data_IF_133576180137
#
_entry.id   IF_133576180137
#
_cell.length_a   1.000
_cell.length_b   1.000
_cell.length_c   1.000
_cell.angle_alpha   90.00
_cell.angle_beta   90.00
_cell.angle_gamma   90.00
#
_symmetry.space_group_name_H-M   'P 1'
#
loop_
_entity.id
_entity.type
_entity.pdbx_description
1 polymer ?
#
# COMPACT_ATOMS: atom_id res chain seq x y z
N UNK A 1 23.33 -16.33 77.82
CA UNK A 1 21.91 -16.90 77.48
C UNK A 1 21.03 -16.22 78.62
N UNK A 2 19.80 -16.02 77.85
CA UNK A 2 18.59 -15.99 78.18
C UNK A 2 17.46 -15.84 77.38
N UNK A 3 16.80 -16.58 77.11
CA UNK A 3 15.34 -16.73 76.06
C UNK A 3 14.24 -15.80 76.47
N UNK A 4 13.72 -15.10 75.84
CA UNK A 4 12.11 -14.91 76.09
C UNK A 4 11.30 -14.56 75.14
N UNK A 5 9.99 -15.55 75.26
CA UNK A 5 9.37 -16.05 74.13
C UNK A 5 8.08 -14.79 73.87
N UNK A 6 7.92 -14.98 72.31
CA UNK A 6 5.77 -14.39 71.93
C UNK A 6 5.51 -13.57 72.47
N UNK A 7 5.04 -12.36 71.46
CA UNK A 7 4.11 -12.14 71.48
C UNK A 7 3.72 -11.73 69.79
N UNK A 8 2.57 -12.11 69.69
CA UNK A 8 2.19 -12.21 68.35
C UNK A 8 1.35 -11.04 68.35
N UNK A 9 1.80 -10.22 66.94
CA UNK A 9 1.03 -9.10 66.54
C UNK A 9 0.89 -9.03 65.11
N UNK A 10 -0.39 -9.36 64.75
CA UNK A 10 -1.04 -9.28 62.84
C UNK A 10 -0.74 -7.52 63.10
N UNK A 11 -0.28 -7.29 61.69
CA UNK A 11 -0.30 -5.74 61.34
C UNK A 11 -0.06 -6.58 59.40
N UNK A 12 -1.43 -6.45 59.31
CA UNK A 12 -1.28 -6.64 57.54
C UNK A 12 -0.94 -5.15 57.28
N UNK A 13 0.28 -4.71 56.48
CA UNK A 13 0.79 -3.85 55.87
C UNK A 13 0.92 -4.80 54.33
N UNK A 14 -0.19 -4.12 53.83
CA UNK A 14 0.08 -4.28 52.10
C UNK A 14 0.66 -2.94 51.76
N UNK A 15 2.08 -3.14 51.04
CA UNK A 15 2.88 -3.31 49.87
C UNK A 15 3.67 -4.06 48.99
N UNK A 16 2.63 -4.04 48.62
CA UNK A 16 3.37 -4.83 46.82
C UNK A 16 4.43 -4.31 46.24
N UNK A 17 5.28 -5.01 46.05
CA UNK A 17 6.49 -4.35 45.66
C UNK A 17 6.43 -4.46 44.05
N UNK A 18 5.86 -3.50 43.73
CA UNK A 18 5.71 -2.97 42.20
C UNK A 18 6.91 -3.19 41.40
N UNK A 19 6.94 -3.97 40.68
CA UNK A 19 7.29 -4.07 39.07
C UNK A 19 7.94 -3.33 38.58
N UNK A 20 8.79 -2.84 38.33
CA UNK A 20 8.72 -0.89 37.49
C UNK A 20 8.08 -2.01 36.07
N UNK A 21 7.08 -1.96 35.14
CA UNK A 21 7.13 -2.24 34.26
C UNK A 21 7.48 -1.19 33.32
N UNK A 22 8.27 -1.63 32.45
CA UNK A 22 9.31 -0.66 31.36
C UNK A 22 8.22 -0.54 30.29
N UNK A 23 7.17 -0.02 30.16
CA UNK A 23 6.62 0.44 29.41
C UNK A 23 7.78 0.57 27.99
N UNK A 24 7.97 -0.06 27.07
CA UNK A 24 8.42 0.34 25.69
C UNK A 24 7.87 1.39 24.89
N UNK A 25 8.10 2.36 25.52
CA UNK A 25 7.26 3.85 24.09
C UNK A 25 8.25 3.16 23.05
N UNK A 26 7.60 2.66 22.11
CA UNK A 26 7.80 2.64 20.84
C UNK A 26 7.13 3.69 20.11
N UNK A 27 8.16 4.83 20.65
CA UNK A 27 8.06 6.51 19.69
C UNK A 27 8.82 6.27 18.53
N UNK A 28 8.44 5.54 17.43
CA UNK A 28 8.87 5.85 16.43
C UNK A 28 9.34 7.35 16.08
N UNK A 29 10.46 7.61 16.41
CA UNK A 29 11.34 8.58 16.19
C UNK A 29 10.92 8.63 14.47
N UNK A 30 9.77 9.60 14.07
CA UNK A 30 9.96 9.99 12.69
C UNK A 30 11.22 10.28 12.20
N UNK A 31 11.35 10.01 10.73
CA UNK A 31 12.15 10.36 9.72
C UNK A 31 11.18 11.82 9.49
N UNK A 32 12.02 12.84 10.30
CA UNK A 32 11.41 13.77 10.09
C UNK A 32 12.81 14.68 9.21
N UNK A 33 12.55 14.11 7.84
CA UNK A 33 12.88 15.57 7.04
C UNK A 33 11.50 16.36 7.19
N UNK A 34 11.97 17.61 7.67
CA UNK A 34 11.17 18.80 8.45
C UNK A 34 10.12 19.22 7.33
N UNK A 35 10.31 19.31 6.17
CA UNK A 35 9.17 19.30 5.27
C UNK A 35 8.13 18.70 5.52
N UNK A 36 8.33 17.19 5.36
CA UNK A 36 6.88 16.45 5.80
C UNK A 36 6.08 16.26 7.06
N UNK A 37 6.68 16.79 8.25
CA UNK A 37 6.15 16.53 9.54
C UNK A 37 4.55 17.56 9.58
N UNK A 38 4.26 18.56 8.34
CA UNK A 38 3.60 19.77 8.29
C UNK A 38 2.28 19.29 7.41
N UNK A 39 1.74 17.91 7.17
CA UNK A 39 0.53 17.58 6.43
C UNK A 39 -0.38 17.31 7.19
N UNK A 40 -0.10 17.22 7.91
CA UNK A 40 -1.17 16.21 9.26
C UNK A 40 -2.13 17.46 9.87
N UNK A 41 -2.31 18.90 8.40
CA UNK A 41 -3.26 19.84 9.49
C UNK A 41 -3.63 20.84 8.68
N UNK A 42 -4.06 20.32 7.70
CA UNK A 42 -5.17 21.60 6.22
C UNK A 42 -6.66 21.11 6.29
N UNK A 43 -7.14 21.67 6.21
CA UNK A 43 -8.72 21.78 6.25
C UNK A 43 -8.96 21.96 4.74
N UNK A 44 -8.51 22.25 3.60
CA UNK A 44 -8.61 22.06 2.32
C UNK A 44 -7.94 21.20 1.59
N UNK A 45 -8.12 19.86 1.12
CA UNK A 45 -7.02 19.06 0.69
C UNK A 45 -6.99 19.44 -0.47
N UNK A 46 -5.60 19.85 -1.45
CA UNK A 46 -5.39 19.86 -2.80
C UNK A 46 -4.96 18.90 -2.90
N UNK A 47 -4.90 18.32 -4.86
CA UNK A 47 -4.06 17.48 -5.26
C UNK A 47 -2.75 17.85 -5.00
N UNK A 48 -2.47 18.99 -5.25
CA UNK A 48 -0.85 19.50 -4.67
C UNK A 48 -0.43 19.29 -3.88
N UNK A 49 -1.27 19.17 -2.51
CA UNK A 49 -0.16 18.74 -1.15
C UNK A 49 0.14 17.63 -1.35
N UNK A 50 0.32 16.54 -2.18
CA UNK A 50 0.30 15.19 -1.94
C UNK A 50 1.74 15.39 -2.80
N UNK A 51 1.60 16.05 -3.93
CA UNK A 51 2.54 16.11 -5.15
C UNK A 51 3.77 15.67 -4.71
N UNK A 52 4.44 16.57 -3.64
CA UNK A 52 5.84 15.67 -3.06
C UNK A 52 6.20 14.96 -2.34
N UNK A 53 5.37 14.36 -1.76
CA UNK A 53 5.33 13.23 -0.59
C UNK A 53 4.88 11.69 -2.11
N UNK A 54 4.25 11.67 -2.78
CA UNK A 54 4.12 10.87 -4.17
C UNK A 54 5.57 11.04 -4.82
N UNK A 55 5.86 12.02 -5.05
CA UNK A 55 7.28 12.20 -5.67
C UNK A 55 8.45 11.52 -4.73
N UNK A 56 8.23 11.58 -3.85
CA UNK A 56 9.48 11.38 -2.85
C UNK A 56 9.34 9.90 -2.72
N UNK A 57 8.24 9.53 -2.56
CA UNK A 57 7.53 7.72 -2.45
C UNK A 57 7.77 7.33 -3.83
N UNK A 58 7.58 7.30 -4.59
CA UNK A 58 7.59 7.29 -6.20
C UNK A 58 9.04 7.42 -6.28
N UNK A 59 9.88 7.76 -6.05
CA UNK A 59 11.75 7.74 -6.01
C UNK A 59 12.04 6.58 -5.36
N UNK A 60 11.83 6.64 -3.78
CA UNK A 60 12.19 5.72 -3.17
C UNK A 60 12.07 4.33 -3.45
N UNK A 61 10.82 4.28 -4.08
CA UNK A 61 10.45 2.50 -4.61
C UNK A 61 10.83 2.28 -6.50
N UNK A 62 11.21 3.52 -7.06
CA UNK A 62 11.32 3.11 -8.42
C UNK A 62 10.19 3.20 -9.12
N UNK A 63 8.94 3.50 -8.80
CA UNK A 63 7.21 3.57 -9.53
C UNK A 63 7.07 5.41 -10.29
N UNK A 64 6.44 4.83 -11.24
CA UNK A 64 6.33 6.67 -12.04
C UNK A 64 5.41 7.30 -10.76
N UNK A 65 5.95 8.27 -10.71
CA UNK A 65 5.24 9.35 -10.20
C UNK A 65 3.59 9.97 -10.80
N UNK A 66 3.81 9.82 -11.99
CA UNK A 66 2.33 9.69 -12.83
C UNK A 66 1.43 8.75 -12.71
N UNK A 67 2.52 7.16 -12.60
CA UNK A 67 1.47 6.46 -12.29
C UNK A 67 0.94 6.08 -11.09
N UNK A 68 1.17 7.02 -10.06
CA UNK A 68 1.32 6.92 -8.58
C UNK A 68 -0.23 7.90 -8.47
N UNK A 69 -0.35 9.23 -8.93
CA UNK A 69 -1.13 10.23 -9.43
C UNK A 69 -2.48 9.89 -10.30
N UNK A 70 -2.18 9.17 -10.94
CA UNK A 70 -3.48 8.48 -11.70
C UNK A 70 -4.00 7.76 -10.93
N UNK A 71 -3.15 6.36 -10.59
CA UNK A 71 -3.97 5.97 -9.51
C UNK A 71 -4.53 6.36 -8.62
N UNK A 72 -4.18 6.96 -7.60
CA UNK A 72 -4.66 8.41 -6.89
C UNK A 72 -6.05 8.53 -7.01
N UNK A 73 -5.81 8.85 -8.36
CA UNK A 73 -7.00 10.66 -8.96
C UNK A 73 -8.58 9.06 -9.18
N UNK A 74 -8.02 8.08 -9.99
CA UNK A 74 -9.08 7.18 -10.31
C UNK A 74 -9.98 6.37 -9.05
N UNK A 75 -8.70 5.98 -7.92
CA UNK A 75 -9.16 5.30 -6.77
C UNK A 75 -9.95 6.34 -5.92
N UNK A 76 -9.44 7.35 -5.53
CA UNK A 76 -10.64 7.87 -5.22
C UNK A 76 -10.38 9.41 -5.28
N UNK A 77 -9.70 9.73 -6.24
CA UNK A 77 -9.97 11.32 -6.11
C UNK A 77 -9.25 12.62 -5.29
N UNK A 78 -8.16 12.02 -4.89
CA UNK A 78 -7.42 12.34 -3.92
C UNK A 78 -8.19 12.18 -2.45
N UNK A 79 -9.46 11.92 -1.77
CA UNK A 79 -10.24 11.81 -0.92
C UNK A 79 -9.59 10.54 0.07
N UNK A 80 -9.07 10.98 1.09
CA UNK A 80 -7.93 9.94 2.05
C UNK A 80 -9.03 8.97 3.17
N UNK A 81 -10.21 9.84 2.99
CA UNK A 81 -10.82 8.50 4.00
C UNK A 81 -11.94 8.05 3.22
N UNK A 82 -11.79 7.80 1.87
CA UNK A 82 -12.84 6.89 1.23
C UNK A 82 -12.62 5.07 2.02
N UNK A 83 -13.68 5.13 1.67
CA UNK A 83 -13.47 3.12 2.28
C UNK A 83 -14.72 2.75 0.99
N UNK A 84 -14.57 1.03 0.15
CA UNK A 84 -15.26 0.95 -0.56
C UNK A 84 -16.09 -0.15 0.59
N UNK A 85 -16.68 -0.55 -0.73
CA UNK A 85 -17.95 -1.66 -0.52
C UNK A 85 -16.84 -2.90 -0.09
N UNK A 86 -16.05 -3.04 -0.59
CA UNK A 86 -15.12 -4.15 -0.26
C UNK A 86 -13.89 -4.03 0.48
N UNK A 87 -13.73 -2.80 1.43
CA UNK A 87 -13.12 -2.76 2.38
C UNK A 87 -11.64 -2.03 2.01
N UNK A 88 -11.32 -1.81 0.84
CA UNK A 88 -10.61 -0.88 0.17
C UNK A 88 -10.50 0.61 0.52
N UNK A 89 -9.03 1.06 1.22
CA UNK A 89 -9.20 2.33 2.00
C UNK A 89 -8.30 3.28 1.39
N UNK A 90 -8.80 4.60 1.61
CA UNK A 90 -7.73 5.44 1.57
C UNK A 90 -7.58 6.48 0.29
N UNK A 91 -6.55 7.02 0.09
CA UNK A 91 -5.85 7.67 -1.49
C UNK A 91 -5.92 6.52 -2.40
N UNK A 92 -5.17 5.26 -2.14
CA UNK A 92 -5.11 4.68 -3.45
C UNK A 92 -5.79 2.98 -3.19
N UNK A 93 -6.84 3.52 -2.07
CA UNK A 93 -7.83 2.02 -2.41
C UNK A 93 -7.40 0.67 -1.45
N UNK A 94 -6.10 0.81 -0.71
CA UNK A 94 -5.87 -0.45 -0.37
C UNK A 94 -6.19 -1.36 0.44
N UNK A 95 -6.60 -2.74 0.05
CA UNK A 95 -6.80 -3.60 1.26
C UNK A 95 -5.89 -4.25 2.14
N UNK A 96 -6.04 -4.07 3.73
CA UNK A 96 -5.35 -4.56 4.66
C UNK A 96 -4.60 -5.72 4.55
N UNK A 97 -5.80 -6.74 3.97
CA UNK A 97 -5.17 -8.09 3.91
C UNK A 97 -5.04 -8.73 3.22
N UNK A 98 -4.42 -8.05 2.00
CA UNK A 98 -3.89 -7.95 0.42
C UNK A 98 -2.42 -6.98 0.51
N UNK A 99 -2.77 -6.09 -0.36
CA UNK A 99 -2.25 -4.80 -1.12
C UNK A 99 -1.06 -4.91 0.68
N UNK A 100 -1.98 -4.14 1.38
CA UNK A 100 -1.32 -3.68 2.74
C UNK A 100 -0.44 -4.63 3.37
N UNK A 101 -0.75 -6.29 3.29
CA UNK A 101 -0.05 -7.07 4.40
C UNK A 101 1.36 -6.81 3.05
N UNK A 102 0.68 -7.15 1.89
CA UNK A 102 2.54 -7.09 1.22
C UNK A 102 3.80 -6.13 1.19
N UNK A 103 3.02 -4.82 1.14
CA UNK A 103 3.70 -3.24 1.70
C UNK A 103 4.39 -3.75 3.08
N UNK A 104 3.78 -3.98 3.75
CA UNK A 104 4.15 -4.64 5.30
C UNK A 104 5.22 -5.47 5.55
N UNK A 105 4.94 -6.52 4.48
CA UNK A 105 5.69 -7.32 4.42
C UNK A 105 7.37 -7.00 3.61
N UNK A 106 7.37 -6.32 2.27
CA UNK A 106 8.70 -5.24 1.62
C UNK A 106 9.18 -4.81 2.88
N UNK A 107 8.41 -4.03 3.55
CA UNK A 107 9.30 -2.82 4.66
C UNK A 107 9.88 -3.18 6.13
N UNK A 108 9.39 -5.31 6.14
CA UNK A 108 10.40 -5.85 7.17
C UNK A 108 9.38 -5.83 8.41
N UNK A 109 7.61 -5.17 8.33
CA UNK A 109 6.87 -5.30 9.23
C UNK A 109 5.98 -6.53 9.48
N UNK A 110 5.35 -6.91 10.47
CA UNK A 110 5.10 -7.60 10.77
C UNK A 110 3.34 -7.31 10.66
N UNK A 111 2.77 -8.55 10.25
CA UNK A 111 1.19 -8.05 10.30
C UNK A 111 0.29 -7.23 8.96
N UNK A 112 -0.59 -6.72 9.16
CA UNK A 112 -1.08 -5.90 8.34
C UNK A 112 -1.59 -4.09 8.69
N UNK A 113 -1.64 -3.32 7.81
CA UNK A 113 -1.96 -1.96 8.49
C UNK A 113 -3.76 -1.79 9.01
N UNK A 114 -4.15 -1.05 9.94
CA UNK A 114 -5.25 -0.70 10.62
C UNK A 114 -5.97 -0.18 9.24
N UNK A 115 -7.56 -0.23 9.02
CA UNK A 115 -8.02 0.67 8.46
C UNK A 115 -7.82 2.49 8.94
N UNK A 116 -7.30 2.65 10.19
CA UNK A 116 -6.95 4.18 10.82
C UNK A 116 -5.69 4.41 10.10
N UNK A 117 -4.57 3.75 10.18
CA UNK A 117 -3.45 3.47 9.61
C UNK A 117 -3.70 3.79 8.18
N UNK A 118 -4.68 3.27 7.58
CA UNK A 118 -4.73 3.58 5.60
C UNK A 118 -5.47 4.36 5.10
N UNK A 119 -6.25 5.34 6.62
CA UNK A 119 -7.14 6.69 6.00
C UNK A 119 -5.90 7.64 6.10
N UNK A 120 -4.70 7.48 6.49
CA UNK A 120 -3.81 8.65 6.67
C UNK A 120 -3.22 8.41 5.06
N UNK A 121 -3.18 10.00 4.90
CA UNK A 121 -3.04 9.75 3.62
C UNK A 121 -0.89 9.39 3.12
N UNK A 122 -0.28 9.68 4.38
CA UNK A 122 1.02 9.65 3.89
C UNK A 122 1.20 7.96 3.93
N UNK A 123 0.44 7.70 4.65
CA UNK A 123 0.90 6.08 4.87
C UNK A 123 0.45 5.25 3.83
N UNK A 124 -0.74 5.80 3.26
CA UNK A 124 -1.66 4.92 2.48
C UNK A 124 -0.71 5.23 0.94
N UNK A 125 -0.35 6.45 0.77
CA UNK A 125 0.56 6.99 -0.57
C UNK A 125 2.19 5.83 -0.41
N UNK A 126 2.69 5.74 0.70
CA UNK A 126 3.89 5.18 0.79
C UNK A 126 3.94 3.37 0.71
N UNK A 127 2.61 2.65 1.33
CA UNK A 127 2.48 1.36 1.30
C UNK A 127 1.88 1.24 -0.25
N UNK A 128 0.69 1.96 -0.84
CA UNK A 128 0.81 1.56 -2.56
C UNK A 128 1.93 1.93 -3.14
N UNK A 129 2.21 2.40 -3.09
CA UNK A 129 3.52 3.24 -3.78
C UNK A 129 4.49 1.85 -3.85
N UNK A 130 4.84 1.16 -2.30
CA UNK A 130 5.45 -0.20 -2.08
C UNK A 130 4.87 -1.47 -2.77
N UNK A 131 3.90 -1.24 -3.00
CA UNK A 131 2.52 -2.42 -4.00
C UNK A 131 2.99 -2.49 -4.91
N UNK A 132 3.06 -1.38 -5.52
CA UNK A 132 3.06 -1.28 -6.94
C UNK A 132 4.70 -1.37 -7.42
N UNK A 133 5.79 -1.21 -6.82
CA UNK A 133 6.73 -1.82 -6.88
C UNK A 133 7.06 -3.43 -6.57
N UNK A 134 6.19 -3.93 -5.74
CA UNK A 134 6.12 -5.34 -5.57
C UNK A 134 5.56 -6.01 -7.14
N UNK A 135 4.52 -5.39 -7.59
CA UNK A 135 3.75 -5.93 -8.72
C UNK A 135 4.96 -5.44 -9.84
N UNK A 136 5.94 -4.40 -10.15
CA UNK A 136 6.82 -3.65 -10.96
C UNK A 136 7.98 -4.89 -11.03
N UNK A 137 8.01 -5.61 -10.03
CA UNK A 137 9.56 -6.81 -9.85
C UNK A 137 9.12 -7.81 -10.02
N UNK A 138 7.28 -8.40 -9.79
CA UNK A 138 6.70 -9.41 -10.15
C UNK A 138 6.36 -9.54 -12.05
N UNK A 139 6.78 -8.48 -12.87
CA UNK A 139 6.22 -8.48 -13.87
C UNK A 139 7.44 -7.47 -14.61
N UNK A 140 8.88 -7.94 -14.12
CA UNK A 140 10.24 -7.55 -14.72
C UNK A 140 10.05 -8.49 -16.19
N UNK A 141 9.67 -9.35 -16.52
CA UNK A 141 10.14 -10.37 -17.72
C UNK A 141 8.81 -9.50 -18.42
N UNK A 142 8.01 -8.82 -18.57
CA UNK A 142 7.18 -8.19 -19.52
C UNK A 142 8.40 -6.95 -19.83
N UNK A 143 9.01 -6.95 -21.58
CA UNK A 143 9.94 -6.60 -21.83
C UNK A 143 9.41 -5.11 -22.64
N UNK A 144 8.06 -4.95 -23.13
CA UNK A 144 7.97 -3.76 -23.39
C UNK A 144 7.07 -2.98 -22.48
N UNK A 145 7.95 -1.77 -22.07
CA UNK A 145 7.56 -0.73 -21.17
C UNK A 145 6.45 0.00 -20.92
N UNK A 146 5.74 0.00 -22.20
CA UNK A 146 4.63 0.11 -22.09
C UNK A 146 3.03 -0.94 -21.67
N UNK A 147 3.51 -1.83 -22.50
CA UNK A 147 2.48 -3.46 -21.80
C UNK A 147 3.07 -3.60 -20.25
N UNK A 148 4.17 -3.17 -20.00
CA UNK A 148 4.21 -3.90 -18.20
C UNK A 148 3.56 -2.78 -17.68
N UNK A 149 3.32 -1.53 -17.96
CA UNK A 149 2.41 -0.40 -17.16
C UNK A 149 1.36 -1.04 -17.22
N UNK A 150 0.68 -0.85 -18.34
CA UNK A 150 -0.78 -1.51 -18.67
C UNK A 150 -0.76 -3.09 -17.86
N UNK A 151 0.00 -4.16 -17.46
CA UNK A 151 -0.10 -5.41 -16.56
C UNK A 151 0.17 -4.40 -15.03
N UNK A 152 0.85 -4.21 -14.50
CA UNK A 152 0.42 -3.15 -13.44
C UNK A 152 -0.74 -2.79 -12.95
N UNK A 153 -0.91 -2.07 -14.10
CA UNK A 153 -2.22 -1.18 -13.86
C UNK A 153 -3.92 -2.26 -13.44
N UNK A 154 -3.23 -3.11 -14.58
CA UNK A 154 -4.67 -4.20 -14.83
C UNK A 154 -3.97 -4.95 -13.28
N UNK A 155 -3.14 -5.32 -13.13
CA UNK A 155 -2.83 -6.82 -11.66
C UNK A 155 -3.02 -5.54 -10.28
N UNK A 156 -2.72 -4.56 -10.26
CA UNK A 156 -3.33 -3.49 -9.01
C UNK A 156 -4.94 -3.89 -8.59
N UNK A 157 -5.60 -3.72 -9.59
CA UNK A 157 -7.11 -4.01 -9.74
C UNK A 157 -7.60 -5.24 -9.54
N UNK A 158 -6.79 -6.20 -9.72
CA UNK A 158 -7.73 -7.38 -9.78
C UNK A 158 -6.76 -8.51 -9.84
N UNK A 159 -5.61 -8.19 -8.92
CA UNK A 159 -4.44 -9.19 -8.81
C UNK A 159 -3.32 -9.86 -10.10
N UNK A 160 -2.25 -9.94 -9.67
CA UNK A 160 -1.58 -10.92 -10.67
C UNK A 160 -2.04 -12.05 -11.47
N UNK A 161 -2.14 -12.66 -10.71
CA UNK A 161 -2.81 -14.10 -11.09
C UNK A 161 -3.98 -14.28 -12.50
N UNK A 162 -4.72 -13.31 -11.80
CA UNK A 162 -6.07 -12.82 -12.38
C UNK A 162 -5.32 -12.48 -14.20
N UNK A 163 -4.66 -11.39 -14.08
CA UNK A 163 -4.43 -10.77 -15.98
C UNK A 163 -3.50 -12.26 -16.13
N UNK A 164 -2.01 -13.11 -15.38
CA UNK A 164 -1.73 -14.03 -16.12
C UNK A 164 -2.17 -15.41 -17.02
N UNK A 165 -3.81 -15.79 -16.01
CA UNK A 165 -4.87 -16.68 -16.35
C UNK A 165 -5.42 -16.30 -17.79
N UNK A 166 -5.20 -14.61 -18.12
CA UNK A 166 -5.88 -14.36 -19.37
C UNK A 166 -4.95 -14.76 -20.52
N UNK A 167 -3.69 -14.99 -20.36
CA UNK A 167 -2.89 -15.68 -21.28
C UNK A 167 -2.08 -17.16 -20.99
N UNK A 168 -1.90 -17.62 -20.03
CA UNK A 168 -1.47 -18.91 -19.60
C UNK A 168 -1.79 -19.15 -17.81
N UNK A 169 -2.54 -20.23 -17.58
CA UNK A 169 -2.26 -21.13 -16.19
C UNK A 169 -0.42 -20.57 -15.67
N UNK A 170 0.53 -21.22 -16.69
CA UNK A 170 1.66 -21.43 -16.57
C UNK A 170 2.57 -20.05 -16.65
N UNK A 171 3.00 -19.41 -15.35
CA UNK A 171 3.43 -18.54 -15.64
C UNK A 171 4.41 -17.18 -16.64
N UNK A 172 5.77 -18.38 -17.13
CA UNK A 172 6.59 -18.51 -18.07
C UNK A 172 6.02 -18.42 -19.39
N UNK A 173 4.91 -18.75 -19.96
CA UNK A 173 4.02 -19.75 -20.48
C UNK A 173 3.31 -17.95 -21.09
N UNK A 174 2.52 -17.09 -19.84
CA UNK A 174 1.86 -15.76 -19.81
C UNK A 174 2.70 -15.06 -20.48
N UNK A 175 4.10 -14.63 -19.64
CA UNK A 175 5.00 -14.05 -19.90
C UNK A 175 5.60 -14.10 -21.35
N UNK A 176 6.40 -14.86 -22.22
CA UNK A 176 6.14 -15.47 -23.17
C UNK A 176 5.05 -14.99 -23.97
N UNK A 177 3.88 -15.06 -23.81
CA UNK A 177 2.62 -14.78 -24.78
C UNK A 177 2.42 -13.13 -24.86
N UNK A 178 2.68 -12.87 -23.52
CA UNK A 178 2.46 -11.18 -23.80
C UNK A 178 3.51 -10.60 -24.04
N UNK A 179 4.95 -11.00 -23.90
CA UNK A 179 5.72 -10.32 -25.27
C UNK A 179 6.53 -10.41 -26.62
N UNK A 180 4.96 -11.43 -27.06
CA UNK A 180 4.64 -11.62 -28.46
C UNK A 180 3.78 -10.38 -28.58
N UNK A 181 3.02 -9.95 -28.16
CA UNK A 181 2.01 -8.58 -28.38
C UNK A 181 2.95 -7.54 -27.99
N UNK A 182 2.39 -6.42 -29.29
CA UNK A 182 3.11 -4.64 -28.78
C UNK A 182 1.55 -4.25 -27.53
N UNK A 183 1.59 -2.94 -27.09
CA UNK A 183 0.96 -2.19 -26.35
C UNK A 183 -0.55 -2.52 -27.12
N UNK A 184 -0.61 -1.95 -27.73
CA UNK A 184 -2.17 -1.77 -28.39
C UNK A 184 -2.56 -3.34 -28.55
N UNK A 185 -1.96 -4.26 -29.00
CA UNK A 185 -2.69 -5.98 -28.82
C UNK A 185 -2.58 -6.34 -27.52
N UNK A 186 -2.15 -6.14 -26.27
CA UNK A 186 -2.22 -6.29 -25.19
C UNK A 186 -3.58 -5.38 -24.70
N UNK A 187 -3.37 -4.33 -24.86
CA UNK A 187 -4.53 -3.58 -24.44
C UNK A 187 -5.74 -4.36 -24.62
N UNK A 188 -6.07 -4.27 -26.07
CA UNK A 188 -7.00 -4.92 -26.89
C UNK A 188 -7.34 -6.23 -26.23
N UNK A 189 -6.31 -7.11 -26.02
CA UNK A 189 -6.56 -8.50 -25.36
C UNK A 189 -7.21 -8.22 -24.17
N UNK A 190 -7.02 -7.68 -23.26
CA UNK A 190 -7.45 -7.23 -21.76
C UNK A 190 -8.89 -6.90 -21.92
N UNK A 191 -9.20 -5.78 -22.51
CA UNK A 191 -10.63 -5.05 -23.22
C UNK A 191 -11.33 -6.13 -23.52
N UNK A 192 -11.24 -7.23 -24.49
CA UNK A 192 -11.98 -8.52 -25.18
C UNK A 192 -11.88 -9.59 -24.36
N UNK A 193 -10.99 -9.66 -23.47
CA UNK A 193 -10.70 -11.24 -22.81
C UNK A 193 -10.97 -11.73 -21.01
N UNK A 194 -10.26 -10.08 -20.93
CA UNK A 194 -10.19 -9.99 -19.31
C UNK A 194 -11.66 -10.06 -18.72
N UNK A 195 -12.03 -11.74 -17.97
CA UNK A 195 -13.33 -11.67 -17.33
C UNK A 195 -14.19 -10.60 -16.58
N UNK A 196 -13.05 -9.78 -15.62
CA UNK A 196 -13.61 -8.81 -14.79
C UNK A 196 -13.77 -7.60 -15.65
N UNK A 197 -14.75 -6.78 -15.89
CA UNK A 197 -15.34 -5.41 -16.29
C UNK A 197 -14.60 -4.31 -15.68
N UNK A 198 -14.48 -4.48 -14.53
CA UNK A 198 -13.32 -4.00 -13.43
C UNK A 198 -12.19 -3.32 -13.90
N UNK A 199 -11.11 -4.46 -14.30
CA UNK A 199 -10.30 -4.53 -14.85
C UNK A 199 -10.08 -3.86 -16.20
N UNK A 200 -11.03 -4.18 -16.80
CA UNK A 200 -11.37 -3.53 -18.19
C UNK A 200 -11.35 -2.04 -18.13
N UNK A 201 -12.91 -1.56 -17.42
CA UNK A 201 -12.86 -0.40 -17.25
C UNK A 201 -11.40 0.27 -16.78
N UNK A 202 -11.02 0.11 -15.44
CA UNK A 202 -9.67 0.57 -14.64
C UNK A 202 -8.47 0.95 -15.55
N UNK A 203 -8.09 -0.18 -16.68
CA UNK A 203 -7.55 -0.19 -17.36
C UNK A 203 -7.09 1.15 -18.14
N UNK A 204 -8.47 1.44 -18.71
CA UNK A 204 -8.92 2.25 -19.99
C UNK A 204 -8.43 3.97 -18.57
N UNK A 205 -9.52 3.98 -17.83
CA UNK A 205 -9.63 5.31 -16.37
C UNK A 205 -8.00 5.59 -16.52
N UNK A 206 -7.31 4.67 -15.76
CA UNK A 206 -5.92 4.77 -15.34
C UNK A 206 -5.13 5.69 -16.33
N UNK A 207 -4.95 4.57 -17.53
CA UNK A 207 -4.66 5.13 -18.81
C UNK A 207 -4.36 6.51 -19.08
N UNK A 208 -5.94 7.01 -19.56
CA UNK A 208 -6.14 8.59 -19.63
C UNK A 208 -5.95 9.22 -18.86
N UNK A 209 -6.22 9.11 -17.67
CA UNK A 209 -5.66 9.99 -16.81
C UNK A 209 -3.47 10.34 -16.54
N UNK A 210 -3.63 9.04 -16.65
CA UNK A 210 -1.98 9.00 -17.25
C UNK A 210 -1.61 9.84 -18.38
N UNK A 211 -1.89 9.37 -19.58
CA UNK A 211 -1.92 10.36 -20.60
C UNK A 211 -2.16 11.72 -20.55
N UNK A 212 -2.85 12.13 -19.85
CA UNK A 212 -3.37 13.59 -20.09
C UNK A 212 -1.99 14.25 -18.92
N UNK A 213 -2.11 13.79 -17.84
CA UNK A 213 -0.38 14.33 -17.12
C UNK A 213 0.60 14.46 -17.56
N UNK A 214 1.36 13.92 -18.28
CA UNK A 214 2.46 13.90 -19.60
C UNK A 214 2.59 14.84 -20.45
#
# INVERSE_FOLDING_TARGET
MKIYIIHLVVILLLTTCAQKNIEKNTTWTLYTNSKYKIIYFSKRITPSMYNDYIHYCAMNYGVDASLVKAIIQVESNYNPTVISKSNAVGLMQLKADTAGRDAYRLKGWRGEPSIHELKNAAVNIDLGTAYLSILQKQLEGIIDVKTRRYAIIVAYVNGLSALLKTFSIDRNYALEKINKLNPEQFYQHIQSHHPSKQAQRYLFKVNSVYVTQN
#
